data_IF_114334190572
#
_entry.id   IF_114334190572
#
_cell.length_a   1.000
_cell.length_b   1.000
_cell.length_c   1.000
_cell.angle_alpha   90.00
_cell.angle_beta   90.00
_cell.angle_gamma   90.00
#
_symmetry.space_group_name_H-M   'P 1'
#
loop_
_entity.id
_entity.type
_entity.pdbx_description
1 polymer ?
#
# COMPACT_ATOMS: atom_id res chain seq x y z
N UNK A 1 -8.21 -25.72 -11.96
CA UNK A 1 -8.41 -24.05 -12.22
C UNK A 1 -9.33 -24.01 -10.28
N UNK A 2 -9.06 -22.86 -10.24
CA UNK A 2 -9.70 -22.37 -8.56
C UNK A 2 -10.72 -22.20 -8.49
N UNK A 3 -11.17 -22.76 -7.45
CA UNK A 3 -12.54 -22.38 -7.10
C UNK A 3 -13.32 -20.92 -7.13
N UNK A 4 -12.57 -19.60 -6.41
CA UNK A 4 -12.74 -17.96 -6.90
C UNK A 4 -13.08 -17.77 -8.29
N UNK A 5 -11.95 -18.41 -9.33
CA UNK A 5 -11.39 -17.69 -10.40
C UNK A 5 -11.44 -16.20 -10.26
N UNK A 6 -9.99 -15.68 -9.55
CA UNK A 6 -9.99 -14.54 -9.06
C UNK A 6 -8.89 -13.77 -10.40
N UNK A 7 -9.34 -12.46 -10.28
CA UNK A 7 -9.09 -11.84 -11.94
C UNK A 7 -7.26 -11.80 -11.04
N UNK A 8 -6.91 -11.56 -9.97
CA UNK A 8 -5.80 -10.91 -9.39
C UNK A 8 -5.05 -11.85 -8.01
N UNK A 9 -3.94 -11.90 -7.70
CA UNK A 9 -3.72 -12.35 -6.34
C UNK A 9 -2.55 -11.64 -5.70
N UNK A 10 -2.13 -11.00 -4.19
CA UNK A 10 -1.49 -10.36 -4.04
C UNK A 10 -0.94 -11.14 -2.95
N UNK A 11 0.33 -10.63 -2.86
CA UNK A 11 1.27 -10.92 -1.62
C UNK A 11 1.02 -10.27 -0.66
N UNK A 12 0.43 -10.69 0.83
CA UNK A 12 0.63 -10.14 1.77
C UNK A 12 1.02 -8.64 2.15
N UNK A 13 1.56 -7.42 2.39
CA UNK A 13 2.10 -6.52 3.11
C UNK A 13 3.16 -7.16 3.95
N UNK A 14 2.71 -7.15 5.16
CA UNK A 14 3.29 -7.49 6.18
C UNK A 14 4.12 -8.97 6.50
N UNK A 15 3.89 -9.78 5.50
CA UNK A 15 4.36 -11.26 4.82
C UNK A 15 5.70 -11.06 4.19
N UNK A 16 5.22 -9.40 3.23
CA UNK A 16 6.17 -9.33 2.20
C UNK A 16 7.61 -8.80 3.14
N UNK A 17 7.22 -7.75 3.91
CA UNK A 17 7.80 -7.01 4.61
C UNK A 17 8.88 -7.94 5.64
N UNK A 18 8.28 -8.90 6.37
CA UNK A 18 9.44 -9.64 6.88
C UNK A 18 10.08 -10.56 6.58
N UNK A 19 9.75 -11.16 5.42
CA UNK A 19 10.58 -12.33 4.39
C UNK A 19 11.73 -11.46 3.93
N UNK A 20 11.64 -9.97 3.29
CA UNK A 20 12.73 -9.57 2.86
C UNK A 20 13.34 -9.01 4.23
N UNK A 21 13.17 -9.09 5.34
CA UNK A 21 14.05 -8.49 6.20
C UNK A 21 15.08 -9.85 6.52
N UNK A 22 14.28 -11.07 6.99
CA UNK A 22 14.64 -12.22 6.88
C UNK A 22 15.84 -12.72 6.08
N UNK A 23 15.80 -12.10 4.96
CA UNK A 23 16.86 -12.48 3.82
C UNK A 23 16.00 -13.55 2.88
N UNK A 24 14.56 -13.59 3.23
CA UNK A 24 13.70 -14.65 2.29
C UNK A 24 13.14 -14.18 0.96
N UNK A 25 13.48 -12.87 0.84
CA UNK A 25 13.03 -12.30 -0.81
C UNK A 25 12.14 -13.04 -1.87
N UNK A 26 13.03 -13.95 -2.34
CA UNK A 26 13.01 -15.13 -2.94
C UNK A 26 11.23 -15.90 -3.31
N UNK A 27 10.92 -16.29 -1.43
CA UNK A 27 9.61 -16.85 -1.33
C UNK A 27 8.53 -15.73 -1.60
N UNK A 28 8.89 -14.33 -1.84
CA UNK A 28 7.22 -13.67 -2.33
C UNK A 28 8.05 -13.89 -3.76
N UNK A 29 9.44 -13.75 -4.48
CA UNK A 29 9.21 -13.95 -6.02
C UNK A 29 8.59 -15.06 -6.22
N UNK A 30 8.95 -16.24 -5.61
CA UNK A 30 8.61 -17.72 -5.85
C UNK A 30 6.72 -17.71 -6.21
N UNK A 31 6.27 -16.98 -5.08
CA UNK A 31 4.62 -16.87 -4.83
C UNK A 31 4.19 -16.04 -6.03
N UNK A 32 5.34 -14.89 -6.96
CA UNK A 32 4.59 -14.48 -8.00
C UNK A 32 4.61 -15.12 -8.76
N UNK A 33 5.50 -15.74 -9.48
CA UNK A 33 5.77 -17.19 -10.22
C UNK A 33 4.79 -18.41 -10.33
N UNK A 34 4.40 -18.73 -9.24
CA UNK A 34 3.12 -19.71 -8.45
C UNK A 34 1.51 -18.64 -9.39
N UNK A 35 1.64 -17.50 -8.47
CA UNK A 35 0.29 -16.71 -8.97
C UNK A 35 0.03 -16.68 -10.67
N UNK A 36 1.25 -16.77 -11.32
CA UNK A 36 0.83 -16.64 -13.07
C UNK A 36 0.95 -18.12 -13.67
N UNK A 37 2.02 -19.49 -13.06
CA UNK A 37 1.28 -20.13 -13.45
C UNK A 37 -0.02 -20.73 -13.37
N UNK A 38 -1.15 -19.91 -12.24
CA UNK A 38 -2.39 -20.55 -12.78
C UNK A 38 -3.22 -19.41 -13.28
N UNK A 39 -2.82 -18.34 -14.23
CA UNK A 39 -2.89 -18.21 -15.84
C UNK A 39 -3.71 -16.50 -14.66
N UNK A 40 -3.13 -16.38 -13.75
CA UNK A 40 -3.87 -15.01 -12.70
C UNK A 40 -2.99 -13.65 -12.73
N UNK A 41 -3.19 -12.42 -12.53
CA UNK A 41 -2.44 -11.19 -12.42
C UNK A 41 -1.38 -11.24 -10.79
N UNK A 42 -0.67 -11.18 -10.74
CA UNK A 42 0.44 -11.24 -9.42
C UNK A 42 0.77 -10.20 -8.63
N UNK A 43 0.31 -9.83 -7.86
CA UNK A 43 0.55 -8.44 -7.21
C UNK A 43 1.39 -8.57 -5.89
N UNK A 44 2.18 -7.37 -5.34
CA UNK A 44 3.11 -7.58 -4.36
C UNK A 44 2.72 -6.36 -3.57
N UNK A 45 2.28 -6.59 -2.05
CA UNK A 45 1.78 -5.53 -1.54
C UNK A 45 2.85 -5.01 -0.59
N UNK A 46 3.32 -4.31 0.12
CA UNK A 46 4.35 -3.87 1.13
C UNK A 46 3.82 -2.52 2.01
N UNK A 47 4.51 -2.56 3.18
CA UNK A 47 4.42 -1.25 3.64
C UNK A 47 5.65 -0.82 4.18
N UNK A 48 7.13 -0.97 3.52
CA UNK A 48 7.99 -0.69 3.22
C UNK A 48 8.30 -0.46 1.59
N UNK A 49 8.64 0.79 1.81
CA UNK A 49 8.71 1.16 0.07
C UNK A 49 9.70 0.75 -0.08
N UNK A 50 11.15 0.65 0.50
CA UNK A 50 12.94 -0.06 -0.10
C UNK A 50 11.91 -1.08 -0.39
N UNK A 51 11.14 -2.10 -0.10
CA UNK A 51 11.07 -3.26 -0.87
C UNK A 51 10.27 -3.68 -2.06
N UNK A 52 9.48 -2.16 -2.12
CA UNK A 52 8.63 -2.15 -3.64
C UNK A 52 9.77 -1.72 -4.66
N UNK A 53 10.48 -0.43 -4.13
CA UNK A 53 11.78 -0.06 -5.05
C UNK A 53 12.76 -1.33 -5.50
N UNK A 54 13.28 -2.27 -4.76
CA UNK A 54 13.91 -3.07 -4.85
C UNK A 54 13.79 -4.33 -5.70
N UNK A 55 11.87 -4.20 -5.21
CA UNK A 55 11.29 -5.61 -6.29
C UNK A 55 11.41 -4.92 -7.52
N UNK A 56 11.22 -3.75 -8.54
CA UNK A 56 10.60 -3.38 -9.40
C UNK A 56 12.06 -3.06 -10.33
N UNK A 57 13.30 -2.69 -9.21
CA UNK A 57 14.83 -2.30 -9.81
C UNK A 57 15.19 -3.45 -10.15
N UNK A 58 14.72 -4.88 -9.79
CA UNK A 58 15.35 -6.34 -10.00
C UNK A 58 14.44 -6.95 -10.79
N UNK A 59 13.26 -6.41 -11.53
CA UNK A 59 12.72 -6.25 -12.52
C UNK A 59 11.86 -7.93 -12.58
N UNK A 60 11.64 -8.09 -11.59
CA UNK A 60 10.55 -8.84 -11.21
C UNK A 60 8.89 -8.95 -12.08
N UNK A 61 8.23 -9.80 -12.38
CA UNK A 61 7.43 -9.83 -13.17
C UNK A 61 5.81 -9.56 -12.72
N UNK A 62 6.10 -8.90 -11.78
CA UNK A 62 5.06 -7.90 -10.94
C UNK A 62 4.01 -7.98 -11.88
N UNK A 63 2.89 -7.91 -11.88
CA UNK A 63 1.79 -6.89 -12.58
C UNK A 63 1.17 -5.96 -11.78
N UNK A 64 1.01 -5.50 -10.69
CA UNK A 64 0.66 -4.69 -9.91
C UNK A 64 1.11 -4.46 -8.46
N UNK A 65 1.59 -3.39 -8.01
CA UNK A 65 1.98 -3.10 -6.45
C UNK A 65 0.78 -2.85 -5.41
N UNK A 66 0.54 -3.27 -4.11
CA UNK A 66 -0.58 -2.95 -3.35
C UNK A 66 0.51 -2.18 -2.20
N UNK A 67 0.52 -0.37 -2.35
CA UNK A 67 1.98 0.45 -1.18
C UNK A 67 0.39 0.85 -0.14
N UNK A 68 1.29 0.61 0.96
CA UNK A 68 1.11 0.95 2.04
C UNK A 68 1.47 2.40 2.19
N UNK A 69 0.62 3.82 2.44
CA UNK A 69 1.40 5.15 2.56
C UNK A 69 2.15 4.96 3.93
N UNK A 70 1.76 4.30 5.17
CA UNK A 70 2.26 4.46 6.65
C UNK A 70 3.31 3.27 6.67
N UNK A 71 4.90 2.89 7.05
CA UNK A 71 5.28 2.15 6.81
C UNK A 71 4.80 1.06 8.49
N UNK A 72 4.15 0.69 8.57
CA UNK A 72 3.35 0.04 9.83
C UNK A 72 4.29 -0.97 10.21
N UNK A 73 5.19 -1.95 9.45
CA UNK A 73 5.91 -2.46 9.91
C UNK A 73 7.38 -2.06 10.31
N UNK A 74 7.59 -1.16 10.23
CA UNK A 74 8.74 -0.58 10.56
C UNK A 74 9.41 -1.26 11.64
N UNK A 75 10.62 -1.73 11.64
CA UNK A 75 11.41 -3.00 12.91
C UNK A 75 11.59 -2.25 14.23
N UNK A 76 11.64 -2.77 15.09
CA UNK A 76 11.47 -1.72 16.19
C UNK A 76 12.93 -1.61 17.12
N UNK A 77 13.64 -1.96 16.64
CA UNK A 77 15.03 -1.77 16.45
C UNK A 77 15.58 -0.23 15.69
N UNK A 78 14.96 -0.24 14.59
CA UNK A 78 15.16 0.87 13.40
C UNK A 78 14.03 2.19 14.63
N UNK A 79 12.81 2.18 15.28
CA UNK A 79 12.41 2.71 15.55
C UNK A 79 13.29 3.51 17.43
N UNK A 80 13.58 2.25 17.87
CA UNK A 80 14.15 3.01 19.30
C UNK A 80 15.57 3.62 18.40
N UNK A 81 16.21 3.45 17.28
CA UNK A 81 17.29 4.43 17.03
C UNK A 81 17.21 5.43 16.32
N UNK A 82 15.95 5.84 16.02
CA UNK A 82 15.57 6.94 15.38
C UNK A 82 14.89 8.24 16.15
N UNK A 83 14.14 7.15 16.68
CA UNK A 83 13.17 8.06 17.92
C UNK A 83 13.39 7.73 19.53
N UNK A 84 14.08 6.99 19.69
CA UNK A 84 14.95 6.58 21.20
C UNK A 84 13.56 5.92 21.84
N UNK A 85 12.49 5.89 21.21
CA UNK A 85 10.93 4.71 21.86
C UNK A 85 10.00 4.07 20.30
N UNK A 86 9.43 3.18 21.09
CA UNK A 86 8.80 2.36 20.24
C UNK A 86 7.12 2.74 21.03
N UNK A 87 6.03 2.72 19.99
CA UNK A 87 4.66 2.93 19.80
C UNK A 87 4.43 1.55 20.13
N UNK A 88 3.42 1.40 21.36
CA UNK A 88 2.20 0.23 21.35
C UNK A 88 1.31 0.08 19.83
N UNK A 89 1.61 -0.91 19.39
CA UNK A 89 0.67 -1.33 18.17
C UNK A 89 1.96 -0.67 17.09
N UNK A 90 0.76 -0.73 15.69
CA UNK A 90 1.62 -0.22 14.49
C UNK A 90 1.66 1.61 14.77
N UNK A 91 3.22 1.75 13.90
CA UNK A 91 3.64 3.04 13.97
C UNK A 91 2.97 3.59 12.72
N UNK A 92 2.31 4.77 12.87
CA UNK A 92 2.03 5.83 11.49
C UNK A 92 2.96 7.43 11.78
N UNK A 93 3.35 7.48 11.27
CA UNK A 93 4.48 8.44 11.28
C UNK A 93 3.59 9.47 9.95
N UNK A 94 3.94 10.66 10.08
CA UNK A 94 2.99 11.62 9.38
C UNK A 94 4.10 11.70 7.92
N UNK A 95 5.48 11.33 8.40
CA UNK A 95 5.89 11.55 7.03
C UNK A 95 6.34 10.53 6.06
N UNK A 96 5.70 9.35 6.86
CA UNK A 96 5.55 8.18 5.89
C UNK A 96 4.99 7.93 4.39
N UNK A 97 3.88 8.87 4.20
CA UNK A 97 2.81 8.84 3.14
C UNK A 97 4.33 9.51 1.78
N UNK A 98 5.34 10.64 2.35
CA UNK A 98 5.92 11.14 1.19
C UNK A 98 7.33 10.00 0.68
N UNK A 99 7.73 9.02 1.33
CA UNK A 99 8.15 8.38 1.18
C UNK A 99 7.88 7.33 0.34
N UNK A 100 6.55 6.79 0.35
CA UNK A 100 5.79 5.72 0.01
C UNK A 100 5.89 6.48 -1.85
N UNK A 101 5.11 7.52 -1.59
CA UNK A 101 4.65 8.31 -2.99
C UNK A 101 5.76 8.45 -3.83
N UNK A 102 7.11 9.24 -3.39
CA UNK A 102 8.02 9.03 -3.97
C UNK A 102 8.57 7.13 -4.72
N UNK A 103 8.09 6.02 -4.29
CA UNK A 103 8.37 5.17 -5.08
C UNK A 103 7.44 5.00 -5.82
N UNK A 104 6.29 5.19 -5.79
CA UNK A 104 4.81 5.00 -6.79
C UNK A 104 5.26 5.29 -7.63
N UNK A 105 5.71 6.98 -7.30
CA UNK A 105 6.11 7.67 -8.98
C UNK A 105 7.17 7.40 -9.33
N UNK A 106 7.98 6.45 -9.13
CA UNK A 106 9.41 5.92 -9.62
C UNK A 106 9.16 4.47 -10.25
N UNK A 107 8.35 3.94 -9.74
CA UNK A 107 7.94 2.39 -10.27
C UNK A 107 6.95 2.52 -11.71
N UNK A 108 6.92 1.85 -12.78
CA UNK A 108 6.24 1.69 -14.01
C UNK A 108 5.15 1.06 -13.81
N UNK A 109 5.06 0.17 -12.67
CA UNK A 109 3.86 -0.72 -12.65
C UNK A 109 2.49 0.27 -12.00
N UNK A 110 1.67 -0.26 -12.19
CA UNK A 110 0.22 0.11 -11.22
C UNK A 110 0.26 -0.03 -9.64
N UNK A 111 0.23 0.89 -8.99
CA UNK A 111 0.35 0.54 -7.73
C UNK A 111 -1.34 1.51 -7.32
N UNK A 112 -1.88 0.55 -6.26
CA UNK A 112 -3.13 0.58 -5.44
C UNK A 112 -2.45 1.16 -4.50
N UNK A 113 -2.67 2.36 -3.78
CA UNK A 113 -2.23 2.78 -2.86
C UNK A 113 -3.15 2.94 -1.73
N UNK A 114 -2.84 1.98 -0.60
CA UNK A 114 -4.06 2.21 0.45
C UNK A 114 -3.78 2.57 2.10
N UNK A 115 -4.67 2.46 2.96
CA UNK A 115 -4.24 3.08 3.93
C UNK A 115 -3.91 5.08 3.92
N UNK A 116 -4.78 5.31 3.30
CA UNK A 116 -4.59 6.88 2.47
C UNK A 116 -5.10 7.51 4.03
N UNK A 117 -6.34 6.75 5.08
CA UNK A 117 -6.57 7.57 6.11
C UNK A 117 -6.13 6.89 7.30
N UNK A 118 -4.92 6.58 7.39
CA UNK A 118 -3.81 6.46 8.41
C UNK A 118 -4.69 5.21 9.08
N UNK A 119 -5.44 4.10 9.07
CA UNK A 119 -6.52 3.32 9.63
C UNK A 119 -7.21 4.00 10.54
N UNK A 120 -7.88 5.11 9.95
CA UNK A 120 -9.12 5.74 10.89
C UNK A 120 -8.14 7.28 11.60
N UNK A 121 -7.14 7.27 11.56
CA UNK A 121 -6.61 8.30 12.76
C UNK A 121 -6.80 9.65 11.65
N UNK A 122 -6.88 9.91 10.73
CA UNK A 122 -7.75 10.74 9.64
C UNK A 122 -9.01 10.93 9.60
N UNK A 123 -9.94 10.79 10.22
CA UNK A 123 -11.29 10.16 9.73
C UNK A 123 -12.13 10.91 10.80
N UNK A 124 -11.30 12.12 12.06
CA UNK A 124 -11.66 12.97 12.74
C UNK A 124 -12.85 13.97 12.43
N UNK A 125 -12.66 14.73 11.28
CA UNK A 125 -13.12 15.40 10.23
C UNK A 125 -13.57 15.47 9.12
N UNK A 126 -14.74 15.84 8.05
CA UNK A 126 -14.44 15.89 6.49
C UNK A 126 -13.21 16.27 6.26
N UNK A 127 -12.78 17.49 6.49
CA UNK A 127 -11.89 18.38 6.01
C UNK A 127 -11.15 17.23 6.34
N UNK A 128 -10.10 16.78 7.38
CA UNK A 128 -9.24 15.46 7.45
C UNK A 128 -9.59 14.35 6.15
N UNK A 129 -10.20 14.13 6.18
CA UNK A 129 -10.67 13.18 4.80
C UNK A 129 -10.35 13.34 4.32
N UNK A 130 -11.14 14.58 3.37
CA UNK A 130 -10.82 15.26 2.04
C UNK A 130 -9.39 15.33 1.90
N UNK A 131 -8.64 16.00 2.72
CA UNK A 131 -7.10 16.43 2.73
C UNK A 131 -6.17 14.74 2.24
N UNK A 132 -6.63 14.02 2.88
CA UNK A 132 -6.14 12.54 2.78
C UNK A 132 -6.11 12.09 1.02
N UNK A 133 -7.53 12.24 0.96
CA UNK A 133 -8.01 11.99 -0.57
C UNK A 133 -7.24 13.37 -1.23
N UNK A 134 -7.06 14.13 -1.29
CA UNK A 134 -6.39 15.35 -2.32
C UNK A 134 -5.30 14.79 -2.59
N UNK A 135 -4.61 15.00 -1.06
CA UNK A 135 -2.75 14.59 -1.13
C UNK A 135 -3.01 12.92 -1.65
N UNK A 136 -3.57 11.81 -1.66
CA UNK A 136 -2.99 10.61 -2.34
C UNK A 136 -3.07 11.21 -3.76
N UNK A 137 -4.39 11.37 -4.37
CA UNK A 137 -4.11 11.89 -5.89
C UNK A 137 -3.01 12.60 -6.67
N UNK A 138 -2.91 14.10 -5.47
CA UNK A 138 -1.66 14.77 -5.47
C UNK A 138 -0.32 13.68 -6.30
N UNK A 139 -0.13 12.57 -5.32
CA UNK A 139 0.62 12.12 -5.31
C UNK A 139 1.24 10.78 -6.37
N UNK A 140 0.27 9.84 -6.97
CA UNK A 140 0.16 8.58 -7.43
C UNK A 140 0.03 8.93 -9.22
N UNK A 141 0.33 8.25 -9.77
CA UNK A 141 0.28 8.04 -11.14
C UNK A 141 -0.92 8.16 -11.92
N UNK A 142 -1.21 8.07 -13.01
CA UNK A 142 -2.59 8.22 -13.56
C UNK A 142 -3.14 6.80 -13.97
N UNK A 143 -2.36 5.70 -13.95
CA UNK A 143 -2.97 4.26 -13.66
C UNK A 143 -2.19 3.85 -12.95
N UNK A 144 -2.73 4.40 -11.66
CA UNK A 144 -2.45 3.75 -9.78
C UNK A 144 -4.09 3.81 -9.72
N UNK A 145 -4.47 3.72 -8.41
CA UNK A 145 -5.60 3.29 -7.76
C UNK A 145 -5.67 3.47 -6.09
N UNK A 146 -6.70 3.87 -5.51
CA UNK A 146 -6.58 3.92 -4.14
C UNK A 146 -7.53 2.33 -3.14
N UNK A 147 -6.64 2.07 -2.79
CA UNK A 147 -8.01 1.45 -1.69
C UNK A 147 -8.09 1.79 -0.35
N UNK A 148 -9.66 2.05 -0.31
CA UNK A 148 -10.15 2.75 0.89
C UNK A 148 -10.57 2.01 1.68
N UNK A 149 -10.43 1.90 3.04
CA UNK A 149 -11.11 0.98 4.08
C UNK A 149 -12.69 1.60 4.65
N UNK A 150 -13.56 1.44 4.72
CA UNK A 150 -14.36 2.02 5.60
C UNK A 150 -15.47 1.60 6.51
N UNK A 151 -15.85 2.05 7.05
CA UNK A 151 -16.77 1.64 8.23
C UNK A 151 -18.11 2.17 8.15
N UNK A 152 -19.10 1.63 7.15
CA UNK A 152 -20.35 2.69 6.71
C UNK A 152 -21.74 2.24 7.76
N UNK A 153 -21.34 2.20 8.89
CA UNK A 153 -22.78 1.59 9.84
C UNK A 153 -23.58 3.18 10.71
N UNK A 154 -22.55 3.92 10.40
CA UNK A 154 -23.01 5.55 10.69
C UNK A 154 -23.16 6.61 9.46
N UNK A 155 -22.73 6.31 8.47
CA UNK A 155 -22.45 7.28 7.55
C UNK A 155 -22.40 6.51 5.86
N UNK A 156 -22.65 7.09 4.87
CA UNK A 156 -22.51 6.70 3.37
C UNK A 156 -21.04 6.78 3.35
N UNK A 157 -20.59 6.26 3.56
CA UNK A 157 -18.88 6.40 3.49
C UNK A 157 -18.39 5.66 1.75
N UNK A 158 -18.92 4.75 1.44
CA UNK A 158 -18.99 4.20 0.19
C UNK A 158 -19.31 5.38 -1.05
N UNK A 159 -20.55 6.26 -0.75
CA UNK A 159 -20.43 7.37 -1.20
C UNK A 159 -20.03 8.78 -1.27
N UNK A 160 -19.30 8.68 -0.07
CA UNK A 160 -18.43 10.18 0.56
C UNK A 160 -17.26 9.59 -0.49
N UNK A 161 -16.46 8.54 -0.34
CA UNK A 161 -15.19 7.97 -0.98
C UNK A 161 -15.32 8.26 -2.43
N UNK A 162 -16.46 7.94 -2.98
CA UNK A 162 -16.48 7.96 -4.73
C UNK A 162 -16.31 9.29 -4.74
N UNK A 163 -17.40 10.05 -4.04
CA UNK A 163 -17.38 11.95 -4.25
C UNK A 163 -16.08 12.25 -4.72
N UNK A 164 -15.01 11.65 -3.40
CA UNK A 164 -13.65 12.44 -3.32
C UNK A 164 -12.94 11.85 -4.37
N UNK A 165 -12.98 10.63 -4.98
CA UNK A 165 -12.23 9.86 -5.77
C UNK A 165 -12.93 10.72 -7.22
N UNK A 166 -14.03 10.90 -7.58
CA UNK A 166 -14.33 11.65 -8.70
C UNK A 166 -13.97 13.11 -8.82
N UNK A 167 -13.57 13.60 -7.49
CA UNK A 167 -12.84 15.26 -7.52
C UNK A 167 -11.58 15.54 -7.45
N UNK A 168 -11.02 14.43 -7.08
CA UNK A 168 -9.06 14.41 -7.03
C UNK A 168 -8.83 13.40 -7.80
N UNK A 169 -9.25 12.58 -8.55
CA UNK A 169 -8.85 11.41 -9.37
C UNK A 169 -9.14 11.81 -10.76
N UNK A 170 -8.98 12.43 -11.49
CA UNK A 170 -9.42 13.08 -12.28
C UNK A 170 -8.00 13.53 -13.05
N UNK A 171 -6.98 13.09 -12.80
CA UNK A 171 -5.37 13.55 -13.03
C UNK A 171 -4.87 13.20 -14.12
#
# INVERSE_FOLDING_TARGET
>A
MMQLQPIAIAHHGGVTDSLFRAGQAQKVHDFVKKVHDCGVLAGVSAHNPENIQRIADQGWEVDFFMTCFYYVTRPREEMLKTLGKVPVGEPFFESDPEEMSQVIRNVDKPCLAFKILAAGRLCWSRESVERAFQYAFSRIKKIDAVIVGMYPCFKDEVRENAEYVRKYGKV
#
